data_IF_017169768386
#
_entry.id   IF_017169768386
#
_cell.length_a   1.000
_cell.length_b   1.000
_cell.length_c   1.000
_cell.angle_alpha   90.00
_cell.angle_beta   90.00
_cell.angle_gamma   90.00
#
_symmetry.space_group_name_H-M   'P 1'
#
loop_
_entity.id
_entity.type
_entity.pdbx_description
1 polymer ?
#
# COMPACT_ATOMS: atom_id res chain seq x y z
N UNK A 1 6.21 -1.68 -9.23
CA UNK A 1 4.83 -0.27 -10.08
C UNK A 1 3.19 0.00 -8.85
N UNK A 2 3.33 0.89 -7.98
CA UNK A 2 1.88 0.81 -7.55
C UNK A 2 0.99 1.17 -8.57
N UNK A 3 -0.18 0.80 -8.91
CA UNK A 3 -1.05 0.80 -9.89
C UNK A 3 -2.58 1.47 -8.89
N UNK A 4 -2.62 1.26 -7.79
CA UNK A 4 -3.99 1.91 -6.82
C UNK A 4 -3.59 1.74 -5.48
N UNK A 5 -3.95 2.52 -5.11
CA UNK A 5 -3.78 3.16 -3.38
C UNK A 5 -5.05 3.47 -2.91
N UNK A 6 -5.71 2.56 -1.89
CA UNK A 6 -6.82 3.05 -0.89
C UNK A 6 -6.03 3.43 0.23
N UNK A 7 -6.63 4.58 1.03
CA UNK A 7 -6.20 4.81 2.53
C UNK A 7 -7.62 5.39 3.16
N UNK A 8 -7.54 5.11 4.56
CA UNK A 8 -8.69 5.40 5.48
C UNK A 8 -7.80 5.94 6.74
N UNK A 9 -8.05 6.38 7.65
CA UNK A 9 -7.46 6.87 9.20
C UNK A 9 -6.39 7.63 8.85
N UNK A 10 -5.64 7.89 7.79
CA UNK A 10 -4.30 8.22 7.75
C UNK A 10 -4.26 9.65 7.42
N UNK A 11 -4.08 10.85 8.51
CA UNK A 11 -3.99 12.33 7.95
C UNK A 11 -5.08 12.77 7.67
N UNK A 12 -5.46 13.51 6.41
CA UNK A 12 -6.57 13.84 5.97
C UNK A 12 -7.44 13.34 4.87
N UNK A 13 -7.08 11.84 4.98
CA UNK A 13 -7.48 10.54 4.06
C UNK A 13 -8.76 9.85 5.10
N UNK A 14 -9.71 10.14 4.38
CA UNK A 14 -10.77 8.84 4.56
C UNK A 14 -11.79 8.31 3.28
N UNK A 15 -11.79 7.55 3.26
CA UNK A 15 -12.03 6.67 2.27
C UNK A 15 -11.54 6.82 1.06
N UNK A 16 -10.42 7.05 0.96
CA UNK A 16 -9.53 7.89 -0.03
C UNK A 16 -9.32 6.36 -1.32
N UNK A 17 -9.61 6.82 -2.30
CA UNK A 17 -8.96 5.53 -3.53
C UNK A 17 -8.21 6.50 -4.85
N UNK A 18 -7.31 5.95 -5.03
CA UNK A 18 -6.78 6.55 -6.01
C UNK A 18 -5.74 5.51 -7.33
N UNK A 19 -6.22 5.63 -8.78
CA UNK A 19 -5.51 4.82 -9.65
C UNK A 19 -4.22 5.41 -10.52
N UNK A 20 -3.31 4.78 -10.60
CA UNK A 20 -2.41 5.10 -10.93
C UNK A 20 -1.66 4.38 -12.42
N UNK A 21 -1.75 5.49 -13.35
CA UNK A 21 -1.28 4.83 -14.64
C UNK A 21 -0.08 4.63 -14.71
N UNK A 22 1.13 4.40 -16.17
CA UNK A 22 2.30 4.40 -16.29
C UNK A 22 3.15 5.70 -16.07
N UNK A 23 1.97 7.06 -15.81
CA UNK A 23 2.29 8.32 -16.29
C UNK A 23 1.41 8.43 -15.49
N UNK A 24 1.64 9.59 -14.11
CA UNK A 24 0.57 9.81 -13.13
C UNK A 24 1.30 11.04 -12.71
N UNK A 25 0.40 12.18 -13.42
CA UNK A 25 0.59 13.72 -12.67
C UNK A 25 0.03 13.96 -11.33
N UNK A 26 0.18 14.44 -10.22
CA UNK A 26 -0.44 14.74 -9.01
C UNK A 26 -0.35 16.21 -8.69
N UNK A 27 -1.53 17.02 -9.53
CA UNK A 27 -1.71 18.36 -9.36
C UNK A 27 -3.05 19.04 -8.67
N UNK A 28 -3.15 20.24 -8.08
CA UNK A 28 -3.80 20.70 -6.70
C UNK A 28 -3.54 21.88 -6.13
N UNK A 29 -4.23 22.39 -5.66
CA UNK A 29 -4.41 23.66 -5.10
C UNK A 29 -3.37 23.01 -3.65
N UNK A 30 -3.14 24.35 -2.56
CA UNK A 30 -2.28 24.21 -1.48
C UNK A 30 -3.30 23.11 -0.46
N UNK A 31 -2.80 22.71 0.13
CA UNK A 31 -3.40 22.15 1.38
C UNK A 31 -4.90 20.92 0.34
N UNK A 32 -4.59 20.63 0.03
CA UNK A 32 -5.45 19.09 -0.93
C UNK A 32 -5.21 17.99 -1.05
N UNK A 33 -3.96 17.94 0.04
CA UNK A 33 -4.01 16.29 0.30
C UNK A 33 -2.66 15.56 -0.31
N UNK A 34 -1.80 16.92 -1.14
CA UNK A 34 -1.15 16.24 -1.99
C UNK A 34 0.26 15.57 -1.38
N UNK A 35 0.65 16.01 -0.44
CA UNK A 35 1.84 16.20 0.82
C UNK A 35 1.63 14.40 1.55
N UNK A 36 0.12 14.59 1.85
CA UNK A 36 -0.30 13.81 2.67
C UNK A 36 -0.52 12.34 1.93
N UNK A 37 -0.31 12.24 0.83
CA UNK A 37 -0.02 11.35 -0.25
C UNK A 37 1.25 10.42 -0.45
N UNK A 38 2.26 11.37 -0.70
CA UNK A 38 3.49 11.47 -0.71
C UNK A 38 3.80 10.63 0.87
N UNK A 39 3.36 11.47 1.78
CA UNK A 39 3.63 10.46 2.91
C UNK A 39 3.29 9.40 3.93
N UNK A 40 2.39 8.57 2.71
CA UNK A 40 1.76 7.87 2.81
C UNK A 40 2.55 7.17 2.28
N UNK A 41 2.83 6.91 1.03
CA UNK A 41 3.73 6.49 0.62
C UNK A 41 4.76 5.96 0.83
N UNK A 42 5.46 7.25 1.57
CA UNK A 42 6.66 7.29 2.28
C UNK A 42 6.61 6.21 3.16
N UNK A 43 5.97 6.33 3.73
CA UNK A 43 5.41 5.59 5.47
C UNK A 43 5.48 3.63 5.15
N UNK A 44 4.46 3.39 3.51
CA UNK A 44 4.34 2.43 2.97
C UNK A 44 6.14 1.93 2.95
N UNK A 45 6.49 2.41 2.39
CA UNK A 45 7.76 2.22 1.66
C UNK A 45 9.15 1.85 2.87
N UNK A 46 8.51 2.37 3.56
CA UNK A 46 9.53 2.30 5.23
C UNK A 46 9.24 1.48 5.89
N UNK A 47 7.98 0.79 5.80
CA UNK A 47 7.66 -0.18 6.19
C UNK A 47 7.81 -1.77 6.02
N UNK A 48 8.09 -1.45 4.92
CA UNK A 48 8.75 -2.73 3.78
C UNK A 48 10.25 -3.21 4.71
N UNK A 49 10.89 -2.12 5.12
CA UNK A 49 12.31 -2.44 5.65
C UNK A 49 12.19 -2.56 7.22
N UNK A 50 11.50 -1.52 7.68
CA UNK A 50 11.80 -0.91 9.03
C UNK A 50 10.31 -1.47 9.94
N UNK A 51 11.01 -1.64 11.38
CA UNK A 51 9.84 -1.88 12.03
C UNK A 51 8.95 -0.61 12.24
N UNK A 52 7.74 -0.81 13.08
CA UNK A 52 6.29 0.15 13.14
C UNK A 52 6.89 1.81 13.85
N UNK A 53 7.78 0.61 15.53
CA UNK A 53 8.52 1.33 15.87
C UNK A 53 9.24 2.68 15.22
N UNK A 54 10.35 2.07 14.61
CA UNK A 54 10.83 3.12 13.71
C UNK A 54 10.50 3.96 12.36
N UNK A 55 9.52 3.36 11.51
CA UNK A 55 9.22 4.01 10.36
C UNK A 55 8.15 5.19 11.03
N UNK A 56 7.48 5.24 12.02
CA UNK A 56 6.58 6.01 12.46
C UNK A 56 7.56 7.64 13.01
N UNK A 57 8.12 7.55 13.76
CA UNK A 57 8.71 8.55 13.79
C UNK A 57 9.52 9.47 12.34
N UNK A 58 9.74 8.77 11.71
CA UNK A 58 10.92 9.18 10.60
C UNK A 58 9.37 9.90 9.86
N UNK A 59 8.32 10.00 9.85
CA UNK A 59 7.08 10.66 9.29
C UNK A 59 6.52 12.07 9.47
N UNK A 60 6.48 12.95 8.69
CA UNK A 60 6.44 14.37 8.92
C UNK A 60 4.84 13.91 10.14
N UNK A 61 5.02 15.04 11.04
CA UNK A 61 4.19 15.00 11.97
C UNK A 61 4.13 14.20 13.51
N UNK A 62 3.72 14.49 14.32
CA UNK A 62 3.60 13.40 15.60
C UNK A 62 2.27 12.02 15.51
N UNK A 63 3.13 11.26 16.21
CA UNK A 63 2.09 9.94 16.33
C UNK A 63 0.61 10.02 15.68
N UNK A 64 0.19 10.99 17.00
CA UNK A 64 -1.19 11.29 16.81
C UNK A 64 -2.05 11.71 15.81
N UNK A 65 -1.16 12.91 14.92
CA UNK A 65 -1.24 13.79 13.83
C UNK A 65 -1.18 12.84 12.78
N UNK A 66 -0.62 11.39 12.24
CA UNK A 66 -0.45 9.82 11.34
C UNK A 66 -2.20 9.88 11.09
N UNK A 67 -2.56 9.59 12.32
CA UNK A 67 -3.99 9.16 12.48
C UNK A 67 -5.11 10.84 11.63
N UNK A 68 -6.44 10.46 10.89
CA UNK A 68 -7.20 11.00 10.50
C UNK A 68 -7.87 11.96 12.00
N UNK A 69 -8.08 13.43 12.33
CA UNK A 69 -8.83 13.89 12.84
C UNK A 69 -9.80 13.65 12.88
N UNK A 70 -11.29 13.34 13.70
CA UNK A 70 -12.27 13.25 14.00
C UNK A 70 -13.30 14.64 14.27
N UNK A 71 -12.83 14.73 15.48
CA UNK A 71 -13.47 16.55 15.57
C UNK A 71 -12.26 16.75 16.88
N UNK A 72 -12.48 18.27 16.56
CA UNK A 72 -10.98 19.20 17.75
C UNK A 72 -9.87 18.34 18.47
N UNK A 73 -10.16 17.50 18.90
CA UNK A 73 -9.11 16.95 19.21
C UNK A 73 -8.87 15.33 19.43
N UNK A 74 -10.41 15.10 18.98
CA UNK A 74 -10.30 12.93 19.13
C UNK A 74 -9.62 13.05 17.31
N UNK A 75 -8.61 11.76 17.45
CA UNK A 75 -8.53 10.89 16.34
C UNK A 75 -8.18 9.83 15.97
N UNK A 76 -8.82 9.25 15.02
CA UNK A 76 -9.29 7.73 14.77
C UNK A 76 -7.89 6.92 15.46
N UNK A 77 -8.32 5.72 15.67
CA UNK A 77 -7.14 4.73 16.34
C UNK A 77 -6.75 4.22 15.79
N UNK A 78 -7.29 3.97 14.34
CA UNK A 78 -6.88 2.67 13.17
C UNK A 78 -6.60 3.73 11.79
N UNK A 79 -5.70 3.02 11.07
CA UNK A 79 -5.66 3.23 9.72
C UNK A 79 -5.43 2.54 8.95
N UNK A 80 -5.87 2.38 7.50
CA UNK A 80 -5.87 1.06 7.10
C UNK A 80 -5.40 1.65 5.93
N UNK A 81 -4.30 0.45 4.94
CA UNK A 81 -3.73 1.02 3.73
C UNK A 81 -4.29 -0.41 2.93
N UNK A 82 -4.54 -0.21 1.38
CA UNK A 82 -4.45 -1.47 0.60
C UNK A 82 -3.60 -0.15 -0.97
N UNK A 83 -2.78 -1.63 -1.48
CA UNK A 83 -1.77 -1.07 -2.26
C UNK A 83 -2.14 -1.93 -3.19
N UNK A 84 -2.80 -1.85 -4.65
CA UNK A 84 -2.37 -2.91 -5.88
C UNK A 84 -0.92 -2.54 -6.45
N UNK A 85 -0.39 -3.42 -6.77
CA UNK A 85 1.24 -3.15 -7.59
C UNK A 85 1.14 -4.39 -8.73
N UNK A 86 1.71 -4.08 -9.11
CA UNK A 86 2.25 -4.72 -10.63
C UNK A 86 3.93 -4.92 -10.29
N UNK A 87 4.16 -5.95 -10.06
CA UNK A 87 5.87 -6.44 -9.64
C UNK A 87 6.82 -6.81 -10.77
N UNK A 88 7.59 -6.96 -10.76
CA UNK A 88 8.95 -7.73 -12.02
C UNK A 88 8.57 -9.35 -12.14
N UNK A 89 8.39 -9.83 -12.96
CA UNK A 89 8.32 -11.62 -13.13
C UNK A 89 9.02 -12.16 -12.55
N UNK A 90 10.33 -11.79 -13.10
CA UNK A 90 11.65 -12.33 -13.03
C UNK A 90 12.39 -11.35 -11.46
N UNK A 91 12.20 -11.69 -10.40
CA UNK A 91 13.37 -11.39 -9.17
C UNK A 91 14.27 -12.36 -8.73
N UNK A 92 15.08 -11.63 -8.07
CA UNK A 92 16.34 -12.71 -7.47
C UNK A 92 15.87 -12.53 -6.12
N UNK A 93 16.21 -14.01 -5.59
CA UNK A 93 15.81 -13.94 -4.23
C UNK A 93 17.24 -13.64 -3.49
N UNK A 94 17.31 -13.67 -2.39
CA UNK A 94 18.35 -13.14 -1.30
C UNK A 94 19.71 -14.51 -1.07
N UNK A 95 19.70 -15.30 -1.93
CA UNK A 95 21.26 -15.59 -2.32
C UNK A 95 21.78 -15.37 -3.75
N UNK A 96 20.74 -14.29 -4.59
CA UNK A 96 20.90 -14.57 -5.90
C UNK A 96 20.22 -15.25 -7.18
N UNK A 97 19.37 -16.11 -6.82
CA UNK A 97 19.07 -16.93 -7.40
C UNK A 97 17.87 -16.28 -8.18
N UNK A 98 17.75 -16.70 -9.55
CA UNK A 98 16.91 -15.97 -10.29
C UNK A 98 15.60 -17.23 -9.99
N UNK A 99 14.05 -16.48 -9.99
CA UNK A 99 13.15 -17.17 -9.50
C UNK A 99 11.73 -16.18 -10.36
N UNK A 100 10.58 -16.60 -10.74
CA UNK A 100 9.73 -16.32 -11.34
C UNK A 100 8.65 -16.02 -10.47
N UNK A 101 7.60 -14.86 -10.26
CA UNK A 101 6.45 -14.39 -10.00
C UNK A 101 5.54 -15.03 -10.51
N UNK A 102 5.00 -16.14 -10.21
CA UNK A 102 3.40 -16.77 -10.93
C UNK A 102 2.48 -15.92 -11.44
N UNK A 103 2.16 -14.61 -9.83
CA UNK A 103 0.98 -13.59 -9.98
C UNK A 103 1.61 -12.54 -10.03
N UNK A 104 1.87 -11.52 -11.08
CA UNK A 104 2.54 -10.41 -10.90
C UNK A 104 1.55 -9.36 -10.36
N UNK A 105 0.09 -9.66 -10.54
CA UNK A 105 -0.46 -8.42 -9.97
C UNK A 105 -0.91 -9.17 -8.84
N UNK A 106 -0.33 -8.13 -7.37
CA UNK A 106 -0.75 -8.23 -6.37
C UNK A 106 -1.49 -6.99 -5.28
N UNK A 107 -1.73 -7.69 -4.28
CA UNK A 107 -2.56 -6.44 -3.71
C UNK A 107 -2.33 -6.60 -2.06
N UNK A 108 -1.22 -5.86 -1.35
CA UNK A 108 -1.16 -5.86 -0.05
C UNK A 108 -1.86 -4.85 0.69
N UNK A 109 -2.44 -5.78 1.60
CA UNK A 109 -3.06 -4.64 2.94
C UNK A 109 -2.75 -4.67 4.27
N UNK A 110 -2.52 -3.59 4.86
CA UNK A 110 -2.12 -3.44 6.16
C UNK A 110 -3.01 -2.34 6.80
N UNK A 111 -3.21 -3.05 8.10
CA UNK A 111 -4.03 -2.21 9.01
C UNK A 111 -2.95 -1.89 10.44
N UNK A 112 -3.20 -0.38 11.01
CA UNK A 112 -2.26 -0.08 11.82
C UNK A 112 -3.51 0.59 12.60
N UNK A 113 -3.57 -0.22 14.22
CA UNK A 113 -4.09 0.16 15.07
C UNK A 113 -3.06 1.08 16.30
N UNK A 114 -4.16 2.00 17.06
CA UNK A 114 -3.79 2.67 18.13
C UNK A 114 -4.41 1.82 19.54
N UNK A 115 -3.68 1.50 20.11
CA UNK A 115 -3.90 1.01 21.46
C UNK A 115 -3.26 1.21 22.89
N UNK A 116 -4.40 0.71 23.81
CA UNK A 116 -3.36 1.23 24.55
C UNK A 116 -3.21 -0.39 25.44
N UNK A 117 -1.85 -0.37 26.25
CA UNK A 117 -1.21 -1.99 26.63
C UNK A 117 -1.89 -1.83 28.07
N UNK A 118 -1.63 -3.09 28.70
CA UNK A 118 -2.14 -2.98 29.73
C UNK A 118 -1.34 -2.80 31.35
N UNK A 119 -0.68 -1.90 30.39
CA UNK A 119 -0.08 -0.39 31.65
C UNK A 119 -0.41 0.97 30.99
N UNK A 120 -1.02 0.61 30.35
CA UNK A 120 -1.70 1.97 30.18
C UNK A 120 -1.13 2.97 28.72
N UNK A 121 0.12 2.61 28.95
CA UNK A 121 0.83 3.53 27.45
C UNK A 121 -0.07 2.97 26.28
N UNK A 122 0.21 4.49 25.42
CA UNK A 122 -0.30 3.80 24.14
C UNK A 122 0.53 3.03 23.26
N UNK A 123 0.40 1.98 22.33
CA UNK A 123 1.54 1.50 21.71
C UNK A 123 0.14 1.20 20.16
N UNK A 124 1.42 1.23 19.08
CA UNK A 124 1.03 0.65 17.51
C UNK A 124 1.46 -0.46 17.26
N UNK A 125 -0.02 -0.98 17.02
CA UNK A 125 -0.05 -2.60 16.64
C UNK A 125 -0.55 -3.15 15.14
N UNK A 126 0.02 -4.01 14.22
CA UNK A 126 -0.69 -4.35 13.03
C UNK A 126 -1.57 -5.35 13.30
N UNK A 127 -2.92 -4.83 13.05
CA UNK A 127 -4.09 -5.76 13.53
C UNK A 127 -4.56 -6.69 12.42
N UNK A 128 -3.68 -5.96 10.89
CA UNK A 128 -4.06 -6.69 9.63
C UNK A 128 -2.82 -7.23 8.89
N UNK A 129 -2.52 -7.64 7.94
CA UNK A 129 -1.29 -7.25 7.25
C UNK A 129 -2.01 -9.06 5.68
N UNK A 130 -2.07 -8.30 4.65
CA UNK A 130 -1.86 -9.61 3.66
C UNK A 130 -1.48 -9.04 2.51
N UNK A 131 -0.46 -9.80 1.71
CA UNK A 131 -0.49 -10.14 0.30
C UNK A 131 -1.08 -10.90 -0.37
N UNK A 132 -2.17 -10.53 -1.06
CA UNK A 132 -3.07 -11.39 -1.66
C UNK A 132 -2.46 -11.38 -3.71
N UNK A 133 -2.92 -11.96 -4.17
CA UNK A 133 -3.10 -12.09 -5.48
C UNK A 133 -3.93 -11.63 -6.16
N UNK A 134 -3.96 -10.62 -7.43
CA UNK A 134 -5.38 -10.18 -8.00
C UNK A 134 -5.77 -10.87 -8.82
N UNK A 135 -7.05 -11.67 -8.82
CA UNK A 135 -7.56 -12.78 -10.34
C UNK A 135 -7.28 -11.59 -11.78
N UNK A 136 -7.07 -12.52 -12.49
CA UNK A 136 -6.73 -11.49 -14.01
C UNK A 136 -8.27 -11.62 -14.41
N UNK A 137 -8.95 -12.29 -13.95
CA UNK A 137 -11.00 -11.97 -15.32
C UNK A 137 -10.67 -11.13 -13.93
N UNK A 138 -10.58 -10.44 -13.51
CA UNK A 138 -11.52 -8.93 -12.21
C UNK A 138 -10.28 -7.79 -12.53
N UNK A 139 -9.45 -7.77 -12.98
CA UNK A 139 -8.14 -6.75 -13.30
C UNK A 139 -8.23 -5.94 -14.57
N UNK A 140 -9.21 -5.08 -13.96
CA UNK A 140 -9.49 -3.68 -15.00
C UNK A 140 -8.43 -2.87 -15.43
N UNK A 141 -7.13 -3.01 -14.26
CA UNK A 141 -6.23 -2.06 -14.42
C UNK A 141 -5.58 -2.63 -15.66
N UNK A 142 -4.72 -4.17 -15.41
CA UNK A 142 -4.39 -4.78 -16.06
C UNK A 142 -4.47 -4.68 -17.90
N UNK A 143 -5.98 -4.75 -18.40
CA UNK A 143 -6.85 -5.10 -19.19
C UNK A 143 -6.91 -3.83 -19.77
N UNK A 144 -6.40 -2.37 -19.44
CA UNK A 144 -7.10 -0.91 -19.86
C UNK A 144 -5.59 -0.39 -20.17
N UNK A 145 -4.15 -0.90 -19.29
CA UNK A 145 -2.90 -0.70 -19.51
C UNK A 145 -1.69 -1.23 -19.99
N UNK A 146 -2.22 -2.53 -20.10
CA UNK A 146 -1.12 -3.38 -20.55
C UNK A 146 -1.24 -4.02 -21.89
N UNK A 147 -0.69 -3.44 -22.84
CA UNK A 147 -0.88 -3.94 -24.23
C UNK A 147 -1.06 -5.54 -24.93
N UNK A 148 -2.31 -5.67 -25.46
CA UNK A 148 -2.42 -6.88 -26.06
C UNK A 148 -1.55 -7.94 -26.16
N UNK A 149 -0.63 -7.33 -27.00
CA UNK A 149 1.19 -7.96 -26.88
C UNK A 149 1.74 -8.56 -25.66
N UNK A 150 1.17 -7.90 -24.64
CA UNK A 150 1.98 -8.23 -23.89
C UNK A 150 1.17 -9.17 -22.39
N UNK A 151 0.05 -9.10 -22.61
CA UNK A 151 -0.95 -9.37 -21.81
C UNK A 151 -0.57 -10.98 -21.44
N UNK A 152 0.06 -11.64 -22.01
CA UNK A 152 0.66 -12.90 -21.21
C UNK A 152 1.49 -12.95 -20.45
N UNK A 153 2.56 -11.44 -20.45
CA UNK A 153 3.21 -11.37 -19.59
C UNK A 153 2.49 -11.28 -17.90
N UNK A 154 1.51 -11.10 -18.10
CA UNK A 154 0.58 -11.15 -16.28
C UNK A 154 -0.48 -11.82 -16.04
N UNK A 155 -0.98 -12.91 -17.03
CA UNK A 155 -1.25 -14.14 -17.36
C UNK A 155 -0.69 -15.17 -16.52
N UNK A 156 -1.55 -15.50 -15.01
CA UNK A 156 -0.93 -16.66 -14.85
C UNK A 156 -0.88 -17.91 -15.77
N UNK A 157 0.77 -18.58 -15.61
CA UNK A 157 1.15 -19.42 -16.84
C UNK A 157 0.66 -20.48 -15.91
N UNK A 158 -0.43 -20.98 -16.14
CA UNK A 158 -0.48 -22.89 -15.13
C UNK A 158 0.51 -23.46 -16.12
N UNK A 159 1.57 -23.68 -15.34
CA UNK A 159 2.50 -24.66 -16.16
C UNK A 159 1.39 -25.94 -15.85
N UNK A 160 1.26 -26.33 -16.41
CA UNK A 160 0.94 -28.13 -16.98
C UNK A 160 1.46 -28.86 -15.75
N UNK A 161 1.21 -29.33 -14.88
CA UNK A 161 1.94 -30.38 -13.76
C UNK A 161 1.68 -31.34 -15.15
N UNK A 162 2.85 -32.14 -15.27
CA UNK A 162 3.40 -33.83 -15.65
C UNK A 162 3.35 -34.11 -14.42
#
# INVERSE_FOLDING_TARGET
MITKIEIDGFKSFRNFSMEFTPFTVVAGINASGKSNLFDALELLSRLSTMSLRDAFPETRGTVNELFTLIDGENYMNKMSFAVELLVNRKIKDNWGIDDIVKSPRMRYELIIERRLNDKGFEELTISHESLTKIPTSGDLWAKTFIPRNHQDLWKNTQMGGT
#
